data_IF_365522804257
#
_entry.id   IF_365522804257
#
_cell.length_a   1.000
_cell.length_b   1.000
_cell.length_c   1.000
_cell.angle_alpha   90.00
_cell.angle_beta   90.00
_cell.angle_gamma   90.00
#
_symmetry.space_group_name_H-M   'P 1'
#
loop_
_entity.id
_entity.type
_entity.pdbx_description
1 polymer ?
#
# COMPACT_ATOMS: atom_id res chain seq x y z
N UNK A 1 63.47 -2.77 20.82
CA UNK A 1 62.79 -3.25 19.76
C UNK A 1 61.60 -3.87 19.83
N UNK A 2 61.63 -5.05 21.24
CA UNK A 2 60.33 -5.73 21.24
C UNK A 2 59.38 -5.09 21.96
N UNK A 3 59.50 -3.52 22.45
CA UNK A 3 58.02 -2.71 22.54
C UNK A 3 57.66 -1.81 21.47
N UNK A 4 58.73 -1.71 20.45
CA UNK A 4 58.04 -1.08 18.85
C UNK A 4 57.45 -2.14 18.28
N UNK A 5 57.67 -3.32 18.62
CA UNK A 5 56.92 -4.27 17.83
C UNK A 5 55.81 -4.50 18.35
N UNK A 6 55.53 -4.76 20.17
CA UNK A 6 54.23 -4.62 20.29
C UNK A 6 53.95 -3.63 20.37
N UNK A 7 53.54 -2.66 19.81
CA UNK A 7 52.87 -0.97 19.83
C UNK A 7 52.47 -0.63 18.53
N UNK A 8 53.51 -1.79 17.47
CA UNK A 8 53.22 -1.81 16.03
C UNK A 8 51.70 -3.06 16.07
N UNK A 9 52.36 -4.03 16.50
CA UNK A 9 51.23 -5.06 16.52
C UNK A 9 49.99 -4.53 17.29
N UNK A 10 49.74 -3.56 18.17
CA UNK A 10 48.69 -3.18 19.14
C UNK A 10 48.09 -2.36 17.97
N UNK A 11 48.56 -1.24 17.50
CA UNK A 11 48.00 -0.36 16.11
C UNK A 11 47.70 -0.91 14.60
N UNK A 12 48.21 -2.37 14.36
CA UNK A 12 47.63 -2.88 13.64
C UNK A 12 46.69 -3.64 13.69
N UNK A 13 46.17 -4.21 15.11
CA UNK A 13 44.84 -4.89 15.74
C UNK A 13 43.81 -4.06 16.05
N UNK A 14 43.85 -2.94 17.04
CA UNK A 14 43.20 -1.47 16.67
C UNK A 14 42.91 -0.35 15.16
N UNK A 15 43.70 -0.71 14.35
CA UNK A 15 43.15 -0.63 12.61
C UNK A 15 42.11 -1.25 12.21
N UNK A 16 42.43 -2.78 12.01
CA UNK A 16 41.64 -3.77 11.61
C UNK A 16 40.38 -3.96 12.38
N UNK A 17 40.17 -3.49 13.93
CA UNK A 17 39.03 -3.77 14.74
C UNK A 17 38.24 -2.31 14.39
N UNK A 18 39.13 -1.01 13.61
CA UNK A 18 38.03 -0.07 13.03
C UNK A 18 37.25 -0.39 11.82
N UNK A 19 38.11 -0.60 10.77
CA UNK A 19 37.77 -1.20 9.61
C UNK A 19 36.51 -2.09 9.87
N UNK A 20 36.54 -3.41 10.53
CA UNK A 20 35.44 -4.05 10.56
C UNK A 20 34.35 -3.48 11.25
N UNK A 21 34.05 -2.62 12.45
CA UNK A 21 32.96 -1.76 13.24
C UNK A 21 32.68 -0.60 12.19
N UNK A 22 33.32 -0.36 10.81
CA UNK A 22 33.10 0.68 10.69
C UNK A 22 32.33 0.13 9.49
N UNK A 23 32.85 -1.29 8.76
CA UNK A 23 31.10 -1.97 7.84
C UNK A 23 30.32 -2.02 8.49
N UNK A 24 30.51 -2.54 9.88
CA UNK A 24 28.56 -2.35 10.65
C UNK A 24 27.91 -1.51 10.57
N UNK A 25 28.17 -0.08 10.46
CA UNK A 25 27.60 1.05 10.33
C UNK A 25 27.01 1.43 8.80
N UNK A 26 27.59 0.66 7.71
CA UNK A 26 27.40 1.20 6.35
C UNK A 26 26.42 0.14 5.09
N UNK A 27 24.80 -0.07 6.51
CA UNK A 27 23.65 -0.17 6.30
C UNK A 27 22.27 0.27 6.98
N UNK A 28 21.77 1.68 6.25
CA UNK A 28 20.28 1.68 6.87
C UNK A 28 19.58 0.23 6.60
N UNK A 29 18.64 -0.11 7.68
CA UNK A 29 18.04 -0.86 7.48
C UNK A 29 16.32 -0.72 6.93
N UNK A 30 15.93 -1.52 6.06
CA UNK A 30 14.41 -1.42 5.73
C UNK A 30 13.60 -2.32 5.90
N UNK A 31 12.75 -1.96 6.28
CA UNK A 31 11.30 -3.23 6.61
C UNK A 31 10.33 -2.80 5.76
N UNK A 32 10.21 -3.84 5.04
CA UNK A 32 8.45 -3.70 4.33
C UNK A 32 7.01 -4.50 5.64
N UNK A 33 6.08 -3.64 5.66
CA UNK A 33 5.09 -4.08 6.52
C UNK A 33 4.21 -3.74 5.74
N UNK A 34 3.20 -4.90 5.31
CA UNK A 34 1.60 -4.83 4.71
C UNK A 34 0.64 -4.45 5.68
N UNK A 35 0.17 -3.62 5.25
CA UNK A 35 -1.04 -3.11 6.08
C UNK A 35 -2.72 -2.50 5.33
N UNK A 36 -3.56 -2.85 6.41
CA UNK A 36 -4.74 -2.32 5.81
C UNK A 36 -4.28 -0.92 5.35
N UNK A 37 -5.56 -0.82 4.22
CA UNK A 37 -6.10 0.71 3.87
C UNK A 37 -6.85 1.25 4.43
N UNK A 38 -7.49 0.29 4.97
CA UNK A 38 -8.92 0.85 6.14
C UNK A 38 -8.58 0.26 7.20
N UNK A 39 -8.42 0.79 8.50
CA UNK A 39 -8.88 -0.24 9.77
C UNK A 39 -10.14 0.01 10.10
N UNK A 40 -10.64 -0.92 9.81
CA UNK A 40 -12.26 -1.32 10.25
C UNK A 40 -12.30 -2.88 10.01
N UNK A 41 -13.10 -3.66 10.88
CA UNK A 41 -13.52 -4.81 11.39
C UNK A 41 -14.71 -4.89 10.58
N UNK A 42 -15.47 -4.07 10.12
CA UNK A 42 -16.67 -4.23 9.42
C UNK A 42 -16.18 -5.25 8.03
N UNK A 43 -16.85 -6.57 7.97
CA UNK A 43 -16.35 -7.33 6.63
C UNK A 43 -16.80 -6.38 5.35
N UNK A 44 -18.01 -5.45 5.55
CA UNK A 44 -18.10 -4.85 4.07
C UNK A 44 -17.68 -3.63 3.58
N UNK A 45 -16.28 -3.31 4.79
CA UNK A 45 -15.03 -2.26 4.29
C UNK A 45 -13.79 -2.65 4.59
N UNK A 46 -13.80 -3.48 4.83
CA UNK A 46 -12.52 -4.84 5.49
C UNK A 46 -11.64 -5.11 3.94
N UNK A 47 -10.66 -4.82 3.40
CA UNK A 47 -10.05 -4.94 2.80
C UNK A 47 -9.63 -5.87 2.33
N UNK A 48 -8.51 -6.84 3.37
CA UNK A 48 -8.08 -7.86 3.46
C UNK A 48 -8.11 -8.50 5.17
N UNK A 49 -8.43 -10.08 5.30
CA UNK A 49 -8.75 -10.34 6.56
C UNK A 49 -6.87 -10.39 7.51
N UNK A 50 -7.17 -10.03 8.80
CA UNK A 50 -6.06 -9.94 9.77
C UNK A 50 -5.20 -11.28 9.78
N UNK A 51 -5.86 -12.53 9.15
CA UNK A 51 -4.89 -13.84 8.96
C UNK A 51 -3.88 -13.88 7.22
N UNK A 52 -4.54 -12.86 6.87
CA UNK A 52 -4.38 -12.86 5.35
C UNK A 52 -2.97 -11.66 5.59
N UNK A 53 -2.93 -10.84 6.33
CA UNK A 53 -2.18 -9.88 6.48
C UNK A 53 -1.60 -10.49 7.38
N UNK A 54 -1.33 -11.11 8.24
CA UNK A 54 -0.42 -12.10 8.87
C UNK A 54 0.43 -12.60 8.22
N UNK A 55 0.14 -13.70 7.33
CA UNK A 55 0.64 -14.51 6.21
C UNK A 55 1.82 -13.19 5.28
N UNK A 56 0.95 -12.41 4.96
CA UNK A 56 1.70 -11.39 3.81
C UNK A 56 2.80 -11.27 4.45
N UNK A 57 2.62 -10.77 5.89
CA UNK A 57 3.59 -9.85 6.59
C UNK A 57 5.30 -10.86 6.98
N UNK A 58 4.71 -12.03 7.11
CA UNK A 58 5.46 -13.35 7.55
C UNK A 58 6.56 -13.58 6.10
N UNK A 59 5.92 -13.71 4.97
CA UNK A 59 6.65 -13.42 3.81
C UNK A 59 8.21 -12.76 3.29
N UNK A 60 8.88 -13.53 2.36
CA UNK A 60 10.11 -12.73 2.06
C UNK A 60 9.49 -11.81 0.68
N UNK A 61 9.64 -10.36 0.98
CA UNK A 61 9.52 -10.01 -0.39
C UNK A 61 10.41 -9.53 -0.73
N UNK A 62 10.69 -9.46 -2.27
CA UNK A 62 11.65 -9.24 -3.47
C UNK A 62 12.14 -7.71 -3.05
N UNK A 63 12.87 -7.17 -3.31
CA UNK A 63 13.52 -5.82 -3.25
C UNK A 63 14.21 -5.23 -4.24
N UNK A 64 13.71 -4.38 -5.29
CA UNK A 64 14.18 -4.16 -6.08
C UNK A 64 15.16 -3.04 -5.79
N UNK A 65 16.25 -2.17 -5.70
CA UNK A 65 17.23 -0.96 -5.33
C UNK A 65 17.60 -0.51 -6.41
N UNK A 66 17.46 0.70 -7.45
CA UNK A 66 17.83 1.58 -8.63
C UNK A 66 18.50 2.88 -7.77
N UNK A 67 19.74 2.85 -8.87
CA UNK A 67 19.63 4.45 -8.83
C UNK A 67 20.88 4.37 -10.09
N UNK A 68 21.02 5.63 -10.60
CA UNK A 68 21.71 6.08 -12.04
C UNK A 68 22.47 5.44 -12.49
N UNK A 69 23.17 4.06 -11.84
CA UNK A 69 24.20 3.74 -12.33
C UNK A 69 24.69 1.85 -12.13
N UNK A 70 23.33 1.39 -11.18
CA UNK A 70 23.54 -0.30 -10.76
C UNK A 70 22.32 -0.31 -10.09
N UNK A 71 21.21 -1.35 -10.52
CA UNK A 71 20.11 -1.85 -10.24
C UNK A 71 21.02 -3.58 -9.19
N UNK A 72 20.17 -3.60 -8.14
CA UNK A 72 19.89 -4.75 -7.25
C UNK A 72 18.70 -5.45 -6.75
N UNK A 73 18.92 -6.76 -6.68
CA UNK A 73 18.08 -7.49 -6.09
C UNK A 73 18.14 -8.05 -4.70
N UNK A 74 17.62 -7.70 -3.77
CA UNK A 74 17.50 -8.27 -2.08
C UNK A 74 15.99 -8.97 -2.24
N UNK A 75 16.00 -9.62 -1.05
CA UNK A 75 15.03 -10.38 -0.09
C UNK A 75 14.96 -9.88 1.45
N UNK A 76 13.74 -9.34 1.81
CA UNK A 76 13.98 -9.39 3.10
C UNK A 76 13.89 -10.83 4.16
N UNK A 77 14.41 -10.63 4.96
CA UNK A 77 13.96 -12.27 6.00
C UNK A 77 12.30 -12.17 6.78
N UNK A 78 12.06 -12.68 7.60
CA UNK A 78 10.24 -13.54 7.86
C UNK A 78 10.10 -12.12 8.92
N UNK A 79 10.45 -11.37 8.84
CA UNK A 79 10.23 -10.50 10.02
C UNK A 79 10.21 -8.52 9.12
N UNK A 80 10.17 -9.02 7.48
CA UNK A 80 10.14 -8.13 6.46
C UNK A 80 11.53 -6.96 6.24
N UNK A 81 12.28 -7.57 7.36
CA UNK A 81 13.71 -6.65 7.52
C UNK A 81 14.33 -6.93 6.46
N UNK A 82 15.28 -5.74 5.70
CA UNK A 82 16.50 -6.36 4.59
C UNK A 82 17.18 -4.80 4.81
N UNK A 83 18.91 -4.92 4.70
CA UNK A 83 19.90 -3.88 4.71
C UNK A 83 20.09 -3.27 3.39
N UNK A 84 19.99 -1.54 3.52
CA UNK A 84 20.33 -1.19 1.79
C UNK A 84 21.87 -0.55 1.99
N UNK A 85 22.57 -1.02 0.98
CA UNK A 85 23.40 -0.86 0.67
C UNK A 85 24.28 0.67 0.34
N UNK A 86 25.16 1.32 1.14
CA UNK A 86 25.71 2.55 0.89
C UNK A 86 25.43 3.41 -0.26
N UNK A 87 26.20 2.33 -1.45
CA UNK A 87 25.86 3.02 -2.51
C UNK A 87 24.28 3.80 -3.19
N UNK A 88 23.23 3.14 -2.64
CA UNK A 88 21.92 3.41 -2.45
C UNK A 88 21.95 4.71 -2.19
N UNK A 89 22.27 5.22 -0.87
CA UNK A 89 21.73 6.20 0.05
C UNK A 89 21.38 7.54 -0.75
N UNK A 90 22.37 8.20 -1.93
CA UNK A 90 22.35 9.41 -2.38
C UNK A 90 20.91 9.75 -3.63
N UNK A 91 20.20 8.84 -4.51
CA UNK A 91 19.78 8.74 -4.69
C UNK A 91 19.15 7.21 -5.57
N UNK A 92 17.67 6.59 -5.32
CA UNK A 92 17.09 5.84 -5.15
C UNK A 92 15.93 5.32 -5.86
N UNK A 93 15.69 4.81 -6.56
CA UNK A 93 14.72 3.92 -6.57
C UNK A 93 14.29 2.32 -5.83
N UNK A 94 13.10 2.35 -4.98
CA UNK A 94 12.97 0.94 -4.02
C UNK A 94 11.33 0.95 -4.76
N UNK A 95 11.68 -0.63 -5.24
CA UNK A 95 10.56 -1.27 -5.87
C UNK A 95 10.48 -2.27 -5.06
N UNK A 96 9.43 -2.68 -3.92
CA UNK A 96 8.71 -3.78 -3.37
C UNK A 96 7.98 -4.83 -4.41
N UNK A 97 8.25 -5.83 -4.51
CA UNK A 97 8.11 -6.96 -5.22
C UNK A 97 7.73 -6.97 -6.44
N UNK A 98 8.76 -6.55 -7.73
CA UNK A 98 8.91 -6.00 -8.77
C UNK A 98 7.42 -6.62 -10.00
N UNK A 99 7.69 -8.05 -9.41
CA UNK A 99 7.34 -8.97 -10.18
C UNK A 99 5.45 -9.79 -9.67
N UNK A 100 5.23 -8.84 -8.35
CA UNK A 100 3.55 -9.31 -8.26
C UNK A 100 3.41 -8.35 -8.32
N UNK A 101 2.09 -8.23 -9.18
CA UNK A 101 1.50 -6.71 -8.98
C UNK A 101 0.93 -6.02 -8.23
N UNK A 102 -0.03 -7.37 -7.49
CA UNK A 102 -0.83 -6.83 -6.63
C UNK A 102 0.15 -6.41 -4.99
N UNK A 103 1.40 -6.66 -4.94
CA UNK A 103 1.54 -6.10 -3.75
C UNK A 103 3.08 -5.61 -4.19
N UNK A 104 2.70 -4.77 -5.64
CA UNK A 104 4.43 -3.99 -5.75
C UNK A 104 4.11 -2.64 -5.47
N UNK A 105 4.98 -1.68 -4.80
CA UNK A 105 4.86 -0.21 -4.37
C UNK A 105 6.15 -0.21 -4.98
N UNK A 106 6.20 1.18 -5.06
CA UNK A 106 7.53 2.16 -5.42
C UNK A 106 7.75 3.28 -4.71
N UNK A 107 9.16 3.47 -4.18
CA UNK A 107 9.34 4.56 -3.63
C UNK A 107 10.66 5.13 -4.31
N UNK A 108 10.09 6.90 -4.11
CA UNK A 108 11.05 7.54 -5.08
C UNK A 108 12.06 8.07 -3.93
N UNK A 109 13.27 8.56 -3.93
CA UNK A 109 14.31 9.00 -2.86
C UNK A 109 14.98 10.02 -4.12
N UNK A 110 14.46 11.10 -4.54
CA UNK A 110 15.27 11.98 -5.41
C UNK A 110 16.31 12.62 -4.33
N UNK A 111 15.98 13.10 -3.04
CA UNK A 111 17.13 14.02 -2.90
C UNK A 111 18.03 12.54 -1.47
N UNK A 112 17.80 11.46 -1.63
CA UNK A 112 18.17 10.09 -0.55
C UNK A 112 17.56 9.69 0.06
N UNK A 113 18.19 8.80 0.91
CA UNK A 113 16.87 8.56 2.33
C UNK A 113 17.50 9.06 3.22
N UNK A 114 17.87 10.56 3.28
CA UNK A 114 18.23 11.07 4.16
C UNK A 114 18.55 10.99 5.28
N UNK A 115 19.10 11.48 6.49
CA UNK A 115 19.92 10.81 7.77
C UNK A 115 19.29 9.57 8.84
N UNK A 116 17.89 9.45 8.14
CA UNK A 116 17.54 8.07 9.22
C UNK A 116 18.09 7.13 9.15
N UNK A 117 18.26 6.46 10.49
CA UNK A 117 18.57 4.98 10.05
C UNK A 117 18.31 3.80 9.66
N UNK A 118 16.72 3.90 9.98
CA UNK A 118 16.04 2.79 9.33
C UNK A 118 14.72 3.26 8.24
N UNK A 119 14.26 2.80 7.71
CA UNK A 119 12.88 2.82 6.77
C UNK A 119 11.81 2.09 6.85
N UNK A 120 10.29 2.36 7.02
CA UNK A 120 9.63 1.47 6.97
C UNK A 120 8.59 1.53 5.90
N UNK A 121 8.57 1.08 4.47
CA UNK A 121 7.94 0.61 3.75
C UNK A 121 6.67 -0.30 3.16
N UNK A 122 5.53 1.25 3.84
CA UNK A 122 4.26 0.21 3.54
C UNK A 122 4.08 -0.07 2.39
N UNK A 123 3.32 -1.04 2.21
CA UNK A 123 2.19 -1.39 0.98
C UNK A 123 1.01 -1.60 1.59
N UNK A 124 0.14 -1.19 1.00
CA UNK A 124 -1.27 -1.23 1.08
C UNK A 124 -2.00 -2.55 0.66
N UNK A 125 -2.95 -2.92 1.19
CA UNK A 125 -3.48 -3.89 0.86
C UNK A 125 -4.34 -3.44 -0.33
N UNK A 126 -4.81 -2.57 -0.51
CA UNK A 126 -5.68 -2.16 -1.70
C UNK A 126 -5.97 -2.87 -3.10
N UNK A 127 -4.61 -3.03 -3.46
CA UNK A 127 -4.25 -3.58 -4.76
C UNK A 127 -4.70 -5.19 -4.78
N UNK A 128 -4.74 -6.00 -3.44
CA UNK A 128 -5.11 -7.14 -3.42
C UNK A 128 -6.90 -7.54 -3.16
N UNK A 129 -7.21 -6.58 -2.70
CA UNK A 129 -8.40 -6.57 -2.28
C UNK A 129 -9.63 -6.35 -3.68
N UNK A 130 -9.12 -5.36 -4.29
CA UNK A 130 -9.02 -4.69 -5.69
C UNK A 130 -9.45 -6.23 -6.66
N UNK A 131 -8.20 -7.13 -6.72
CA UNK A 131 -7.74 -8.33 -7.43
C UNK A 131 -8.97 -9.14 -6.91
N UNK A 132 -8.83 -9.38 -5.41
CA UNK A 132 -10.12 -10.49 -5.06
C UNK A 132 -11.15 -10.08 -5.50
N UNK A 133 -11.67 -9.27 -5.39
CA UNK A 133 -13.06 -8.52 -6.11
C UNK A 133 -13.46 -8.79 -7.45
N UNK A 134 -12.52 -8.49 -7.96
CA UNK A 134 -12.42 -8.39 -9.59
C UNK A 134 -12.24 -9.70 -9.81
N UNK A 135 -11.64 -10.68 -9.20
CA UNK A 135 -11.89 -12.13 -9.86
C UNK A 135 -13.12 -13.23 -9.45
N UNK A 136 -13.75 -12.34 -8.12
CA UNK A 136 -14.68 -13.27 -7.94
C UNK A 136 -16.48 -12.52 -8.17
N UNK A 137 -16.13 -11.42 -8.76
CA UNK A 137 -16.95 -10.74 -9.25
C UNK A 137 -17.08 -9.53 -10.49
N UNK A 138 -16.46 -10.52 -11.19
CA UNK A 138 -15.50 -9.70 -12.43
C UNK A 138 -16.66 -8.64 -13.44
N UNK A 139 -18.03 -9.31 -14.13
CA UNK A 139 -19.10 -8.53 -14.50
C UNK A 139 -19.62 -7.21 -13.80
N UNK A 140 -19.71 -7.61 -12.28
CA UNK A 140 -19.80 -6.34 -11.76
C UNK A 140 -18.75 -5.08 -11.58
N UNK A 141 -17.41 -5.86 -11.69
CA UNK A 141 -16.03 -5.13 -11.69
C UNK A 141 -16.05 -4.43 -12.38
N UNK A 142 -16.24 -5.00 -13.92
CA UNK A 142 -16.18 -4.09 -15.21
C UNK A 142 -16.94 -3.07 -15.31
N UNK A 143 -18.40 -2.86 -14.46
CA UNK A 143 -19.19 -1.83 -14.54
C UNK A 143 -19.08 -0.69 -13.74
N UNK A 144 -18.28 -1.40 -12.47
CA UNK A 144 -18.41 -0.46 -11.26
C UNK A 144 -16.74 -0.69 -10.39
N UNK A 145 -15.99 0.08 -10.37
CA UNK A 145 -14.66 0.50 -10.10
C UNK A 145 -14.29 1.88 -9.82
N UNK A 146 -13.05 2.22 -9.06
CA UNK A 146 -12.72 3.41 -8.66
C UNK A 146 -12.41 4.06 -10.44
N UNK A 147 -11.85 3.38 -10.94
CA UNK A 147 -11.46 3.80 -12.52
C UNK A 147 -13.19 4.39 -12.84
N UNK A 148 -14.23 3.39 -13.02
CA UNK A 148 -15.43 3.59 -13.97
C UNK A 148 -15.78 4.84 -12.89
N UNK A 149 -15.74 5.27 -11.50
CA UNK A 149 -16.58 6.71 -11.05
C UNK A 149 -15.84 7.45 -11.15
N UNK A 150 -14.40 7.57 -11.97
CA UNK A 150 -13.53 8.27 -12.19
C UNK A 150 -14.05 8.99 -13.75
N UNK A 151 -14.33 7.44 -14.53
CA UNK A 151 -14.99 7.80 -16.16
C UNK A 151 -16.51 8.43 -15.90
N UNK A 152 -17.13 8.08 -15.39
CA UNK A 152 -18.47 8.14 -14.84
C UNK A 152 -18.59 9.84 -14.76
N UNK A 153 -17.73 10.24 -13.63
CA UNK A 153 -17.92 11.87 -12.82
C UNK A 153 -17.24 12.75 -13.92
N UNK A 154 -16.43 12.51 -15.12
CA UNK A 154 -15.99 13.29 -16.08
C UNK A 154 -16.72 13.12 -17.54
N UNK A 155 -17.52 12.54 -17.46
CA UNK A 155 -18.88 12.08 -18.29
C UNK A 155 -20.38 12.78 -17.64
N UNK A 156 -20.39 13.32 -16.45
CA UNK A 156 -21.38 14.18 -15.86
C UNK A 156 -22.33 13.04 -15.19
N UNK A 157 -21.62 11.90 -15.22
CA UNK A 157 -22.70 10.85 -14.74
C UNK A 157 -22.32 10.38 -13.21
N UNK A 158 -22.88 11.83 -12.48
CA UNK A 158 -22.95 11.84 -10.97
C UNK A 158 -23.64 11.17 -10.66
N UNK A 159 -23.08 9.56 -9.69
CA UNK A 159 -24.09 8.52 -9.23
C UNK A 159 -23.37 7.99 -7.83
N UNK A 160 -24.81 7.82 -6.80
CA UNK A 160 -24.51 6.72 -5.59
C UNK A 160 -24.97 5.59 -5.54
N UNK A 161 -24.30 5.18 -5.84
CA UNK A 161 -25.10 2.85 -5.44
C UNK A 161 -25.10 2.63 -4.58
N UNK A 162 -26.77 2.31 -4.54
CA UNK A 162 -27.24 1.65 -3.19
C UNK A 162 -27.13 -0.03 -3.58
N UNK A 163 -27.39 -0.96 -2.51
CA UNK A 163 -27.23 -2.22 -3.04
C UNK A 163 -27.66 -3.31 -2.73
N UNK A 164 -28.65 -4.02 -4.22
CA UNK A 164 -30.01 -4.21 -4.15
C UNK A 164 -30.05 -5.83 -3.23
N UNK A 165 -31.04 -6.20 -2.33
CA UNK A 165 -31.14 -6.81 -1.10
C UNK A 165 -30.84 -6.40 0.14
N UNK A 166 -30.61 -5.19 0.13
CA UNK A 166 -30.13 -4.52 1.15
C UNK A 166 -31.63 -3.53 1.83
N UNK A 167 -32.17 -3.80 3.31
CA UNK A 167 -32.70 -3.17 3.45
C UNK A 167 -32.19 -1.83 4.06
N UNK A 168 -32.47 -0.26 3.71
CA UNK A 168 -31.94 0.23 4.52
C UNK A 168 -32.88 1.38 5.20
N UNK A 169 -32.43 2.18 6.32
CA UNK A 169 -33.23 2.83 7.05
C UNK A 169 -33.94 3.89 6.80
N UNK A 170 -34.87 4.41 6.78
CA UNK A 170 -35.93 5.47 6.60
C UNK A 170 -35.07 6.67 6.68
N UNK A 171 -34.83 6.94 7.86
CA UNK A 171 -33.49 8.17 8.06
C UNK A 171 -31.87 8.30 7.04
N UNK A 172 -31.44 6.86 6.95
CA UNK A 172 -30.41 7.19 5.83
C UNK A 172 -30.55 7.44 4.28
N UNK A 173 -31.61 7.04 3.78
CA UNK A 173 -32.60 7.29 2.98
C UNK A 173 -32.17 8.89 2.65
N UNK A 174 -33.17 9.38 3.46
CA UNK A 174 -33.47 10.69 3.88
C UNK A 174 -32.14 11.29 3.95
N UNK A 175 -31.35 11.61 4.13
CA UNK A 175 -30.13 12.01 4.45
C UNK A 175 -29.49 11.98 3.01
N UNK A 176 -29.30 10.84 2.65
CA UNK A 176 -28.86 10.33 0.59
C UNK A 176 -29.75 11.36 -0.03
N UNK A 177 -31.17 11.89 0.19
CA UNK A 177 -31.54 12.31 -0.93
C UNK A 177 -31.19 13.81 -1.05
N UNK A 178 -30.98 14.18 0.66
CA UNK A 178 -30.68 15.52 0.99
C UNK A 178 -29.21 15.81 0.16
N UNK A 179 -28.46 15.06 0.48
CA UNK A 179 -27.00 14.96 0.04
C UNK A 179 -27.11 14.76 -1.89
N UNK A 180 -27.95 14.55 -2.17
CA UNK A 180 -27.75 13.86 -3.82
C UNK A 180 -28.26 15.58 -4.26
N UNK A 181 -29.35 16.03 -3.89
CA UNK A 181 -29.93 17.46 -3.76
C UNK A 181 -28.06 18.43 -3.95
N UNK A 182 -27.86 18.18 -2.76
CA UNK A 182 -27.04 19.19 -2.67
C UNK A 182 -25.52 18.98 -3.35
N UNK A 183 -25.60 17.65 -4.03
CA UNK A 183 -24.07 17.66 -4.50
C UNK A 183 -24.36 17.52 -6.12
N UNK A 184 -25.53 17.32 -6.37
CA UNK A 184 -26.00 16.79 -7.76
C UNK A 184 -25.59 15.76 -8.24
N UNK A 185 -25.99 14.93 -7.71
CA UNK A 185 -25.76 13.47 -7.93
C UNK A 185 -27.13 12.43 -7.94
N UNK A 186 -27.50 11.23 -8.79
CA UNK A 186 -28.85 10.35 -8.88
C UNK A 186 -28.44 9.08 -7.52
N UNK A 187 -29.34 8.66 -7.38
CA UNK A 187 -29.08 7.53 -6.26
C UNK A 187 -29.39 6.66 -7.51
N UNK A 188 -29.21 5.27 -7.38
CA UNK A 188 -29.18 4.56 -8.68
C UNK A 188 -28.98 2.82 -7.78
N UNK A 189 -29.59 2.06 -8.37
CA UNK A 189 -29.87 0.42 -8.00
C UNK A 189 -29.55 -0.32 -9.04
N UNK A 190 -27.97 -0.89 -9.12
CA UNK A 190 -26.92 -1.70 -9.67
C UNK A 190 -28.13 -2.80 -10.74
N UNK A 191 -27.93 -2.97 -11.82
CA UNK A 191 -29.15 -3.90 -12.36
C UNK A 191 -28.10 -4.93 -12.42
N UNK A 192 -28.75 -6.22 -12.17
CA UNK A 192 -28.16 -7.59 -11.89
C UNK A 192 -26.85 -7.84 -11.06
N UNK A 193 -26.87 -6.95 -9.54
CA UNK A 193 -25.95 -7.40 -8.67
C UNK A 193 -26.86 -8.49 -8.04
N UNK A 194 -25.62 -9.43 -7.15
CA UNK A 194 -26.27 -10.68 -6.34
C UNK A 194 -25.91 -10.48 -5.36
N UNK A 195 -25.65 -9.61 -4.74
CA UNK A 195 -26.09 -9.27 -3.06
C UNK A 195 -24.66 -10.24 -2.99
N UNK A 196 -23.68 -9.94 -3.37
CA UNK A 196 -22.17 -10.65 -2.53
C UNK A 196 -21.52 -10.05 -2.04
N UNK A 197 -20.75 -10.40 -1.10
CA UNK A 197 -20.15 -9.47 -0.34
C UNK A 197 -18.82 -8.45 -1.26
N UNK A 198 -18.31 -9.02 -2.26
CA UNK A 198 -17.43 -8.44 -3.01
C UNK A 198 -18.01 -7.86 -3.90
N UNK A 199 -19.20 -7.63 -4.26
CA UNK A 199 -20.18 -6.52 -5.04
C UNK A 199 -20.53 -5.83 -4.11
N UNK A 200 -20.81 -5.85 -2.92
CA UNK A 200 -21.11 -4.65 -1.96
C UNK A 200 -19.48 -3.95 -1.64
N UNK A 201 -18.80 -5.20 -1.54
CA UNK A 201 -17.05 -3.97 -1.50
C UNK A 201 -16.84 -3.06 -2.69
N UNK A 202 -16.93 -3.94 -3.86
CA UNK A 202 -17.13 -2.69 -5.21
C UNK A 202 -17.72 -1.56 -5.33
N UNK A 203 -18.81 -2.02 -4.82
CA UNK A 203 -20.00 -0.54 -5.25
C UNK A 203 -19.38 0.45 -3.96
N UNK A 204 -19.39 0.05 -2.37
CA UNK A 204 -18.63 0.85 -1.83
C UNK A 204 -17.50 1.63 -1.85
N UNK A 205 -16.66 1.31 -2.52
CA UNK A 205 -15.34 1.47 -3.26
C UNK A 205 -15.56 2.70 -3.99
N UNK A 206 -16.34 2.25 -5.17
CA UNK A 206 -17.13 3.50 -6.42
C UNK A 206 -17.63 4.29 -5.90
N UNK A 207 -18.46 4.26 -4.66
CA UNK A 207 -19.44 5.15 -4.22
C UNK A 207 -17.98 6.03 -3.38
N UNK A 208 -17.19 5.77 -2.61
CA UNK A 208 -16.59 6.19 -2.30
C UNK A 208 -14.92 7.02 -2.68
N UNK A 209 -15.12 6.90 -3.92
CA UNK A 209 -14.18 7.46 -4.89
C UNK A 209 -15.34 8.88 -5.40
N UNK A 210 -16.45 8.28 -5.49
CA UNK A 210 -17.32 9.72 -6.14
C UNK A 210 -17.83 10.76 -4.83
N UNK A 211 -17.53 9.94 -3.67
CA UNK A 211 -17.74 11.66 -2.73
C UNK A 211 -16.74 11.99 -2.62
N UNK A 212 -15.03 11.30 -3.07
CA UNK A 212 -14.01 12.35 -2.49
C UNK A 212 -14.01 13.08 -4.59
N UNK A 213 -14.18 12.62 -5.42
CA UNK A 213 -14.47 13.69 -6.59
C UNK A 213 -15.87 14.78 -6.49
N UNK A 214 -16.48 14.52 -5.68
CA UNK A 214 -17.87 15.58 -5.38
C UNK A 214 -17.32 16.19 -4.68
N UNK A 215 -16.54 16.47 -3.93
CA UNK A 215 -15.65 17.06 -2.64
C UNK A 215 -16.08 16.76 -1.38
N UNK A 216 -16.99 15.73 -0.96
CA UNK A 216 -17.67 15.63 0.37
C UNK A 216 -17.03 15.33 1.08
N UNK A 217 -16.66 16.01 2.43
CA UNK A 217 -15.99 15.80 3.67
C UNK A 217 -16.64 14.95 5.03
N UNK A 218 -17.99 14.95 4.83
CA UNK A 218 -18.61 14.48 5.94
C UNK A 218 -19.90 13.89 5.75
N UNK A 219 -19.86 12.66 5.27
CA UNK A 219 -20.84 12.00 5.08
C UNK A 219 -21.50 11.12 5.87
N UNK A 220 -21.68 11.54 7.61
CA UNK A 220 -22.74 10.86 8.19
C UNK A 220 -22.95 12.07 9.80
#
# INVERSE_FOLDING_TARGET
>A
MKRILINILLILTVGLFQDTFAQESESKVGKVKVVKYRDTNDKFTESTTDKTLAYLNKRKHDILITNKKDTTLLKTDSLGIFKIPNKYFNYCSITVNPKTKDLREEFLFIEGLGAKDSLEFKIYDYHISNKIDSTKAPEFYNKFNTKKAEQDFFAGNKRYLLGNGIEYSKNFIEQLELKSKEYGFEIEYPEKMSGTLEEHRILYRYNDRMKELLGIKNWW
#
